data_IF_090842087507
#
_entry.id   IF_090842087507
#
_cell.length_a   1.000
_cell.length_b   1.000
_cell.length_c   1.000
_cell.angle_alpha   90.00
_cell.angle_beta   90.00
_cell.angle_gamma   90.00
#
_symmetry.space_group_name_H-M   'P 1'
#
loop_
_entity.id
_entity.type
_entity.pdbx_description
1 polymer ?
#
# COMPACT_ATOMS: atom_id res chain seq x y z
N UNK A 1 9.02 -3.39 -15.30
CA UNK A 1 8.88 -4.03 -13.52
C UNK A 1 7.34 -3.30 -13.12
N UNK A 2 6.75 -4.09 -12.31
CA UNK A 2 5.50 -3.55 -12.35
C UNK A 2 4.34 -3.12 -13.02
N UNK A 3 4.86 -3.74 -14.11
CA UNK A 3 3.40 -3.07 -15.13
C UNK A 3 2.38 -4.18 -15.29
N UNK A 4 2.66 -5.44 -14.39
CA UNK A 4 1.74 -6.23 -14.05
C UNK A 4 0.57 -5.54 -13.74
N UNK A 5 1.40 -4.49 -12.20
CA UNK A 5 0.44 -3.94 -11.02
C UNK A 5 -0.55 -2.64 -11.91
N UNK A 6 -0.04 -2.53 -12.99
CA UNK A 6 -0.48 -0.95 -13.09
C UNK A 6 -1.93 -0.78 -12.70
N UNK A 7 -2.93 0.70 -12.62
CA UNK A 7 -4.39 0.33 -11.99
C UNK A 7 -4.57 -0.41 -11.18
N UNK A 8 -4.10 -1.01 -10.40
CA UNK A 8 -4.28 -1.80 -9.49
C UNK A 8 -3.86 -1.55 -8.23
N UNK A 9 -5.01 -1.76 -6.91
CA UNK A 9 -4.64 -1.22 -5.45
C UNK A 9 -3.23 -1.98 -5.03
N UNK A 10 -1.91 -1.69 -4.66
CA UNK A 10 -1.18 -2.26 -4.41
C UNK A 10 -0.72 -1.69 -3.06
N UNK A 11 0.11 -3.01 -2.88
CA UNK A 11 1.01 -2.41 -0.68
C UNK A 11 2.40 -1.96 -1.49
N UNK A 12 2.83 -0.43 -1.24
CA UNK A 12 4.10 -0.35 -1.24
C UNK A 12 5.01 -0.29 0.21
N UNK A 13 5.59 -0.73 1.06
CA UNK A 13 6.81 -1.48 2.08
C UNK A 13 8.14 -0.04 1.64
N UNK A 14 8.17 0.21 2.67
CA UNK A 14 9.76 1.42 2.59
C UNK A 14 10.29 0.90 3.31
N UNK A 15 11.63 1.17 3.10
CA UNK A 15 12.81 0.77 4.24
C UNK A 15 12.33 2.01 5.36
N UNK A 16 11.60 2.92 5.63
CA UNK A 16 11.45 3.93 6.94
C UNK A 16 10.20 3.54 7.22
N UNK A 17 9.17 4.19 8.11
CA UNK A 17 8.18 4.51 9.09
C UNK A 17 7.18 4.22 7.95
N UNK A 18 6.41 4.30 6.94
CA UNK A 18 5.97 4.35 6.06
C UNK A 18 5.71 3.35 5.24
N UNK A 19 4.28 3.14 5.35
CA UNK A 19 3.66 1.92 4.38
C UNK A 19 2.76 2.84 3.62
N UNK A 20 2.43 2.54 1.88
CA UNK A 20 1.27 2.89 1.30
C UNK A 20 0.60 2.17 0.40
N UNK A 21 -0.77 2.60 0.72
CA UNK A 21 -1.58 1.46 0.23
C UNK A 21 -2.38 2.12 -0.82
N UNK A 22 -2.43 2.23 -2.38
CA UNK A 22 -2.93 2.80 -3.38
C UNK A 22 -2.66 2.16 -4.62
N UNK A 23 -3.60 3.16 -5.75
CA UNK A 23 -3.63 2.59 -7.08
C UNK A 23 -2.59 2.86 -7.85
N UNK A 24 -1.76 1.63 -8.56
CA UNK A 24 -0.41 2.27 -9.04
C UNK A 24 -0.88 3.15 -10.55
N UNK A 25 -0.03 4.22 -10.69
CA UNK A 25 -0.44 4.96 -11.70
C UNK A 25 0.65 5.67 -12.99
N UNK A 26 1.40 5.10 -12.11
CA UNK A 26 2.68 5.05 -13.38
C UNK A 26 4.52 4.40 -12.41
N UNK A 27 4.50 4.10 -13.64
CA UNK A 27 6.49 3.56 -12.84
C UNK A 27 7.23 4.24 -13.65
N UNK A 28 7.92 4.57 -13.29
CA UNK A 28 9.63 4.85 -13.61
C UNK A 28 11.29 4.81 -13.04
N UNK A 29 12.05 4.50 -13.34
CA UNK A 29 13.32 3.78 -12.83
C UNK A 29 13.34 5.02 -11.65
N UNK A 30 13.35 5.78 -11.22
CA UNK A 30 13.38 6.69 -10.34
C UNK A 30 12.56 6.19 -9.33
N UNK A 31 10.66 6.58 -9.64
CA UNK A 31 9.42 6.57 -8.75
C UNK A 31 8.50 5.76 -9.08
N UNK A 32 7.78 5.21 -8.49
CA UNK A 32 6.44 5.05 -8.77
C UNK A 32 5.04 6.11 -8.01
N UNK A 33 4.26 6.14 -8.83
CA UNK A 33 3.08 7.12 -8.48
C UNK A 33 1.45 6.27 -8.39
N UNK A 34 1.50 6.77 -7.01
CA UNK A 34 0.45 5.79 -6.42
C UNK A 34 -0.74 7.06 -6.60
N UNK A 35 -2.46 6.65 -6.58
CA UNK A 35 -3.03 7.13 -6.50
C UNK A 35 -4.07 7.03 -5.26
N UNK A 36 -5.16 8.10 -4.76
CA UNK A 36 -5.92 7.54 -4.02
C UNK A 36 -5.60 6.54 -2.77
N UNK A 37 -4.39 7.45 -2.31
CA UNK A 37 -3.60 6.78 -1.18
C UNK A 37 -4.04 6.83 0.56
N UNK A 38 -3.75 5.59 1.46
CA UNK A 38 -3.36 5.82 2.59
C UNK A 38 -2.48 5.49 2.92
N UNK A 39 -1.94 6.36 3.89
CA UNK A 39 -0.28 6.17 4.57
C UNK A 39 -0.37 5.47 5.74
N UNK A 40 -0.01 4.05 5.56
CA UNK A 40 0.65 3.90 7.79
C UNK A 40 1.68 4.61 7.85
N UNK A 41 1.89 4.88 9.01
CA UNK A 41 3.48 5.79 9.78
C UNK A 41 2.95 4.49 10.97
N UNK A 42 4.12 3.96 11.09
CA UNK A 42 4.09 2.88 12.16
C UNK A 42 4.50 3.78 13.67
N UNK A 43 4.99 5.05 13.25
CA UNK A 43 5.08 5.50 14.53
C UNK A 43 4.68 6.42 15.24
N UNK A 44 3.16 6.75 14.76
CA UNK A 44 2.06 6.99 15.30
C UNK A 44 0.63 6.16 15.10
N UNK A 45 1.06 4.75 14.41
CA UNK A 45 -0.22 3.81 14.64
C UNK A 45 -0.73 3.42 15.85
N UNK A 46 -1.80 2.78 15.87
CA UNK A 46 -2.19 2.14 17.02
C UNK A 46 -2.67 0.61 16.95
N UNK A 47 -2.24 0.11 15.71
CA UNK A 47 -2.09 -1.08 15.16
C UNK A 47 -0.93 -1.40 14.89
N UNK A 48 -0.70 -2.52 14.54
CA UNK A 48 0.54 -3.31 14.01
C UNK A 48 0.56 -3.18 12.51
N UNK A 49 0.90 -3.11 11.94
CA UNK A 49 1.36 -2.65 10.14
C UNK A 49 0.02 -4.21 9.43
N UNK A 50 0.34 -4.98 10.01
CA UNK A 50 -0.74 -6.86 9.42
C UNK A 50 -1.91 -6.25 9.32
N UNK A 51 -2.11 -5.86 10.64
CA UNK A 51 -3.65 -5.70 11.20
C UNK A 51 -4.21 -4.64 10.51
N UNK A 52 -3.08 -3.44 9.77
CA UNK A 52 -3.86 -2.49 9.01
C UNK A 52 -4.03 -3.34 7.44
N UNK A 53 -3.36 -3.57 7.32
CA UNK A 53 -3.22 -4.04 5.98
C UNK A 53 -4.50 -5.19 5.19
N UNK A 54 -4.16 -5.83 7.15
CA UNK A 54 -5.90 -7.03 6.67
C UNK A 54 -7.43 -5.88 6.79
N UNK A 55 -7.37 -5.27 7.56
CA UNK A 55 -8.04 -4.17 7.45
C UNK A 55 -8.32 -3.44 6.12
N UNK A 56 -7.91 -2.71 6.27
CA UNK A 56 -7.66 -2.41 4.27
C UNK A 56 -8.24 -3.16 3.15
N UNK A 57 -7.78 -4.24 3.37
CA UNK A 57 -7.86 -5.80 2.11
C UNK A 57 -8.96 -6.11 2.39
N UNK A 58 -9.61 -5.95 4.04
CA UNK A 58 -11.03 -6.56 4.29
C UNK A 58 -12.06 -5.80 4.14
N UNK A 59 -12.17 -4.28 4.12
CA UNK A 59 -13.32 -3.20 4.33
C UNK A 59 -12.79 -1.84 3.19
N UNK A 60 -11.71 -2.21 2.56
CA UNK A 60 -11.62 -0.94 1.15
C UNK A 60 -10.73 -0.04 1.97
N UNK A 61 -10.14 0.51 0.90
CA UNK A 61 -8.85 1.27 0.98
C UNK A 61 -9.89 3.02 1.52
N UNK A 62 -9.82 3.75 2.59
CA UNK A 62 -10.16 5.15 2.88
C UNK A 62 -8.88 5.75 2.93
N UNK A 63 -8.29 6.87 1.03
CA UNK A 63 -7.67 6.88 0.71
C UNK A 63 -7.64 8.09 1.83
N UNK A 64 -6.62 8.96 2.13
CA UNK A 64 -6.41 10.52 3.12
C UNK A 64 -5.37 11.16 1.49
N UNK A 65 -4.62 10.76 0.55
CA UNK A 65 -4.14 11.34 -0.08
C UNK A 65 -4.14 11.39 -1.55
N UNK A 66 -4.50 12.32 -2.43
CA UNK A 66 -4.59 12.07 -3.80
C UNK A 66 -3.85 11.25 -4.72
N UNK A 67 -2.24 11.87 -4.11
CA UNK A 67 -1.04 11.24 -5.53
C UNK A 67 0.18 11.05 -4.36
N UNK A 68 0.85 10.21 -4.18
CA UNK A 68 2.22 10.21 -3.71
C UNK A 68 2.96 9.28 -4.89
N UNK A 69 4.45 10.31 -4.93
CA UNK A 69 5.45 9.36 -5.47
C UNK A 69 6.61 9.09 -4.70
N UNK A 70 6.57 7.67 -4.36
CA UNK A 70 7.22 6.72 -3.64
C UNK A 70 9.06 6.41 -4.67
N UNK A 71 9.92 7.28 -3.95
CA UNK A 71 11.42 6.74 -4.31
C UNK A 71 11.74 5.19 -4.78
N UNK A 72 12.25 4.52 -6.16
CA UNK A 72 12.15 3.34 -5.76
C UNK A 72 12.87 2.80 -5.00
N UNK A 73 14.62 3.76 -4.65
CA UNK A 73 15.05 3.36 -3.87
C UNK A 73 14.83 3.28 -2.08
N UNK A 74 13.55 3.59 -2.09
CA UNK A 74 12.86 3.73 -0.70
C UNK A 74 12.39 2.48 -0.28
N UNK A 75 12.12 1.28 -2.15
CA UNK A 75 10.55 0.15 -1.81
C UNK A 75 11.62 -0.60 -1.11
N UNK A 76 10.97 -1.51 -0.60
CA UNK A 76 11.58 -2.88 0.12
C UNK A 76 10.53 -3.95 -0.53
N UNK A 77 9.80 -3.55 -0.72
CA UNK A 77 8.61 -4.92 -1.45
C UNK A 77 7.23 -4.05 -1.72
N UNK A 78 6.60 -4.93 -2.87
CA UNK A 78 5.66 -4.45 -3.89
C UNK A 78 4.54 -5.35 -3.59
N UNK A 79 3.32 -5.61 -3.46
CA UNK A 79 2.17 -6.52 -3.51
C UNK A 79 0.95 -5.86 -3.99
N UNK A 80 0.17 -7.05 -4.98
CA UNK A 80 -1.17 -6.35 -4.57
C UNK A 80 -2.21 -6.78 -3.60
N UNK A 81 -3.14 -5.52 -3.47
CA UNK A 81 -3.41 -5.25 -2.56
C UNK A 81 -4.17 -7.04 -2.24
N UNK A 82 -5.06 -7.21 -3.13
CA UNK A 82 -5.73 -8.63 -3.30
C UNK A 82 -4.64 -9.77 -2.98
N UNK A 83 -3.41 -9.83 -3.23
CA UNK A 83 -2.51 -11.09 -1.65
C UNK A 83 -2.57 -10.96 -0.50
N UNK A 84 -3.49 -9.87 0.02
CA UNK A 84 -3.32 -10.36 1.36
C UNK A 84 -4.48 -11.43 1.67
N UNK A 85 -3.91 -12.38 2.56
CA UNK A 85 -4.72 -13.49 3.01
C UNK A 85 -5.58 -12.95 3.94
N UNK A 86 -6.85 -13.39 4.29
CA UNK A 86 -7.64 -12.74 5.52
C UNK A 86 -7.90 -14.00 6.36
N UNK A 87 -7.43 -13.55 7.58
CA UNK A 87 -7.95 -14.80 8.20
C UNK A 87 -9.31 -14.79 8.53
N UNK A 88 -9.77 -16.25 9.37
CA UNK A 88 -11.37 -16.76 9.17
C UNK A 88 -11.91 -15.36 10.00
N UNK A 89 -13.33 -15.17 9.80
CA UNK A 89 -14.01 -14.25 10.33
C UNK A 89 -13.78 -12.57 10.42
N UNK A 90 -12.30 -12.01 9.35
CA UNK A 90 -11.98 -10.92 9.39
C UNK A 90 -12.99 -9.92 9.28
N UNK A 91 -13.89 -10.62 8.22
CA UNK A 91 -14.77 -9.50 7.67
C UNK A 91 -16.20 -9.35 8.69
N UNK A 92 -16.21 -10.06 9.29
CA UNK A 92 -17.57 -10.84 10.49
C UNK A 92 -17.72 -9.46 11.08
#
# INVERSE_FOLDING_TARGET
MFDDLLNLEIIVETDCFYTYVGTLASVSEREIQLRAVTVYDERSARVPQERFLIEVAAFGNTASREEIRVLQARIVAVSPLSAIMLPPGAIE
#
